data_IF_630779442796
#
_entry.id   IF_630779442796
#
_cell.length_a   1.000
_cell.length_b   1.000
_cell.length_c   1.000
_cell.angle_alpha   90.00
_cell.angle_beta   90.00
_cell.angle_gamma   90.00
#
_symmetry.space_group_name_H-M   'P 1'
#
loop_
_entity.id
_entity.type
_entity.pdbx_description
1 polymer ?
#
# COMPACT_ATOMS: atom_id res chain seq x y z
N UNK A 1 -4.61 -28.38 19.81
CA UNK A 1 -4.27 -27.29 19.06
C UNK A 1 -5.33 -25.81 19.95
N UNK A 2 -5.26 -24.92 20.28
CA UNK A 2 -6.08 -23.59 21.04
C UNK A 2 -7.46 -23.59 19.75
N UNK A 3 -8.38 -23.85 20.62
CA UNK A 3 -9.48 -22.93 19.51
C UNK A 3 -9.70 -21.42 18.97
N UNK A 4 -9.00 -20.77 19.97
CA UNK A 4 -8.54 -19.12 19.48
C UNK A 4 -7.49 -19.13 18.16
N UNK A 5 -6.27 -19.94 18.40
CA UNK A 5 -6.02 -20.10 16.94
C UNK A 5 -6.42 -20.64 15.48
N UNK A 6 -7.50 -21.44 15.94
CA UNK A 6 -8.29 -21.81 14.69
C UNK A 6 -9.09 -20.75 14.14
N UNK A 7 -9.74 -20.30 15.48
CA UNK A 7 -10.43 -18.68 15.07
C UNK A 7 -9.96 -17.94 14.24
N UNK A 8 -8.27 -17.67 14.49
CA UNK A 8 -7.60 -16.59 14.04
C UNK A 8 -6.91 -17.04 12.13
N UNK A 9 -6.99 -18.62 12.46
CA UNK A 9 -6.62 -19.25 10.87
C UNK A 9 -8.07 -18.85 10.21
N UNK A 10 -9.39 -18.63 10.48
CA UNK A 10 -10.01 -18.95 9.78
C UNK A 10 -10.58 -17.08 9.45
N UNK A 11 -10.47 -16.52 10.15
CA UNK A 11 -10.06 -14.76 10.04
C UNK A 11 -8.90 -14.41 9.27
N UNK A 12 -7.96 -15.33 9.12
CA UNK A 12 -7.08 -14.74 8.08
C UNK A 12 -7.54 -15.33 6.85
N UNK A 13 -7.89 -16.43 6.63
CA UNK A 13 -8.36 -16.73 5.48
C UNK A 13 -10.11 -16.15 4.70
N UNK A 14 -10.59 -15.44 5.22
CA UNK A 14 -11.52 -14.51 4.99
C UNK A 14 -10.75 -13.05 4.31
N UNK A 15 -9.88 -12.64 5.33
CA UNK A 15 -9.29 -11.13 4.99
C UNK A 15 -8.36 -11.04 3.66
N UNK A 16 -7.63 -12.69 3.37
CA UNK A 16 -7.67 -13.21 2.04
C UNK A 16 -7.83 -12.81 1.14
N UNK A 17 -9.79 -13.26 1.27
CA UNK A 17 -10.93 -12.73 0.17
C UNK A 17 -10.99 -11.46 0.14
N UNK A 18 -11.20 -11.12 1.40
CA UNK A 18 -11.52 -9.16 1.00
C UNK A 18 -10.45 -8.99 0.55
N UNK A 19 -9.50 -9.21 1.03
CA UNK A 19 -8.23 -7.89 0.31
C UNK A 19 -7.86 -8.63 -1.42
N UNK A 20 -8.38 -9.45 -2.12
CA UNK A 20 -8.53 -10.18 -3.43
C UNK A 20 -9.93 -9.17 -3.53
N UNK A 21 -10.69 -8.91 -3.22
CA UNK A 21 -12.22 -8.72 -4.09
C UNK A 21 -11.72 -6.65 -3.69
N UNK A 22 -10.82 -6.33 -2.55
CA UNK A 22 -11.33 -4.93 -2.49
C UNK A 22 -10.11 -4.72 -3.56
N UNK A 23 -9.10 -5.68 -3.96
CA UNK A 23 -8.42 -5.14 -5.07
C UNK A 23 -8.82 -5.13 -6.08
N UNK A 24 -9.30 -5.88 -6.60
CA UNK A 24 -10.43 -6.42 -7.82
C UNK A 24 -11.05 -4.81 -8.14
N UNK A 25 -12.02 -4.78 -6.87
CA UNK A 25 -13.13 -3.34 -7.01
C UNK A 25 -12.13 -2.39 -7.73
N UNK A 26 -11.33 -2.32 -6.63
CA UNK A 26 -10.38 -0.96 -7.39
C UNK A 26 -9.80 -0.81 -8.73
N UNK A 27 -9.28 -2.49 -9.60
CA UNK A 27 -8.99 -2.25 -10.58
C UNK A 27 -10.40 -1.89 -11.72
N UNK A 28 -11.48 -2.55 -11.50
CA UNK A 28 -12.70 -2.34 -11.93
C UNK A 28 -13.17 -0.31 -11.96
N UNK A 29 -12.79 0.15 -10.66
CA UNK A 29 -13.67 1.15 -10.62
C UNK A 29 -12.15 1.92 -11.41
N UNK A 30 -11.14 1.59 -11.56
CA UNK A 30 -9.90 3.08 -12.11
C UNK A 30 -10.14 2.33 -13.80
N UNK A 31 -9.96 1.07 -14.02
CA UNK A 31 -10.74 1.07 -15.84
C UNK A 31 -11.56 1.62 -16.18
N UNK A 32 -12.65 1.72 -15.24
CA UNK A 32 -14.17 2.20 -15.73
C UNK A 32 -14.14 3.97 -15.72
N UNK A 33 -13.20 4.49 -14.59
CA UNK A 33 -12.65 5.71 -14.92
C UNK A 33 -12.07 6.08 -16.31
N UNK A 34 -11.03 5.20 -16.24
CA UNK A 34 -10.56 5.35 -17.78
C UNK A 34 -11.07 5.35 -18.90
N UNK A 35 -11.63 4.51 -19.25
CA UNK A 35 -12.63 3.60 -20.44
C UNK A 35 -13.80 4.69 -20.68
N UNK A 36 -14.54 5.26 -19.29
CA UNK A 36 -15.82 5.54 -19.96
C UNK A 36 -15.57 6.95 -19.42
N UNK A 37 -14.72 7.75 -18.69
CA UNK A 37 -15.24 9.01 -17.95
C UNK A 37 -13.92 9.83 -19.02
N UNK A 38 -12.76 9.09 -18.86
CA UNK A 38 -11.49 9.33 -19.78
C UNK A 38 -10.53 10.16 -18.83
N UNK A 39 -10.75 9.87 -17.24
CA UNK A 39 -9.84 10.57 -16.37
C UNK A 39 -9.61 9.30 -15.44
N UNK A 40 -8.98 9.46 -14.98
CA UNK A 40 -8.16 8.58 -13.78
C UNK A 40 -7.78 9.15 -12.42
N UNK A 41 -8.74 8.73 -11.84
CA UNK A 41 -8.79 9.61 -10.23
C UNK A 41 -7.77 8.89 -9.31
N UNK A 42 -6.75 8.66 -9.73
CA UNK A 42 -5.66 8.36 -9.04
C UNK A 42 -4.90 9.26 -8.24
N UNK A 43 -4.85 10.39 -8.35
CA UNK A 43 -3.95 11.71 -7.58
C UNK A 43 -5.40 12.47 -7.56
N UNK A 44 -5.31 13.08 -5.96
CA UNK A 44 -6.02 14.27 -5.64
C UNK A 44 -5.45 15.39 -5.87
N UNK A 45 -4.28 15.18 -6.52
CA UNK A 45 -3.77 16.43 -7.10
C UNK A 45 -4.61 17.57 -8.23
N UNK A 46 -4.75 18.69 -7.55
CA UNK A 46 -5.34 19.67 -8.59
C UNK A 46 -4.66 19.87 -9.74
N UNK A 47 -3.06 19.79 -9.76
CA UNK A 47 -2.54 19.96 -10.96
C UNK A 47 -2.63 18.32 -11.73
N UNK A 48 -2.43 17.77 -10.83
CA UNK A 48 -2.88 16.74 -11.93
C UNK A 48 -3.76 16.77 -12.76
N UNK A 49 -4.99 16.83 -12.19
CA UNK A 49 -6.27 17.14 -12.69
C UNK A 49 -6.33 18.33 -13.91
N UNK A 50 -5.69 19.48 -13.74
CA UNK A 50 -5.40 20.72 -14.60
C UNK A 50 -4.69 19.97 -15.95
N UNK A 51 -3.75 19.42 -15.11
CA UNK A 51 -2.80 18.47 -16.76
C UNK A 51 -3.20 17.40 -17.07
N UNK A 52 -4.36 16.74 -16.85
CA UNK A 52 -4.77 15.58 -16.96
C UNK A 52 -6.52 16.19 -18.60
N UNK A 53 -6.66 17.04 -18.67
CA UNK A 53 -7.59 17.95 -19.29
C UNK A 53 -6.68 18.69 -19.99
N UNK A 54 -5.38 19.52 -20.44
CA UNK A 54 -4.93 19.65 -20.83
C UNK A 54 -4.46 19.28 -22.00
N UNK A 55 -4.95 20.00 -23.37
CA UNK A 55 -4.41 19.79 -24.93
C UNK A 55 -2.86 19.20 -25.14
N UNK A 56 -1.99 20.20 -24.00
CA UNK A 56 -0.71 20.22 -24.65
C UNK A 56 0.00 19.56 -23.67
N UNK A 57 -0.52 18.80 -22.14
CA UNK A 57 -0.09 17.71 -21.88
C UNK A 57 -0.14 16.38 -22.30
N UNK A 58 1.12 15.50 -22.16
CA UNK A 58 0.88 14.18 -22.74
C UNK A 58 0.11 13.22 -21.73
N UNK A 59 -0.40 12.62 -21.87
CA UNK A 59 -1.46 11.86 -21.33
C UNK A 59 -0.81 10.30 -20.97
N UNK A 60 0.32 10.25 -21.74
CA UNK A 60 1.15 8.80 -21.76
C UNK A 60 2.31 9.06 -20.58
N UNK A 61 2.80 10.75 -19.91
CA UNK A 61 3.60 11.61 -19.25
C UNK A 61 2.96 11.02 -18.15
N UNK A 62 1.38 11.39 -17.58
CA UNK A 62 0.86 11.58 -16.87
C UNK A 62 0.84 10.18 -16.06
N UNK A 63 0.39 9.08 -17.06
CA UNK A 63 0.29 7.68 -16.81
C UNK A 63 1.62 6.90 -16.17
N UNK A 64 2.60 7.01 -16.57
CA UNK A 64 4.01 7.34 -16.20
C UNK A 64 4.38 7.35 -15.13
N UNK A 65 3.87 8.64 -14.80
CA UNK A 65 4.14 9.66 -13.31
C UNK A 65 3.19 8.93 -12.40
N UNK A 66 2.12 8.20 -12.56
CA UNK A 66 1.22 7.36 -11.60
C UNK A 66 1.80 6.03 -11.68
N UNK A 67 2.19 5.25 -12.24
CA UNK A 67 2.32 4.33 -12.53
C UNK A 67 3.31 3.30 -11.82
N UNK A 68 4.33 3.96 -11.28
CA UNK A 68 4.81 3.52 -10.01
C UNK A 68 4.08 3.55 -8.41
N UNK A 69 3.04 4.25 -8.39
CA UNK A 69 1.98 3.90 -7.48
C UNK A 69 1.09 2.60 -7.62
N UNK A 70 0.77 2.29 -8.85
CA UNK A 70 0.15 1.25 -9.46
C UNK A 70 0.46 0.18 -8.77
N UNK A 71 1.83 -0.34 -9.24
CA UNK A 71 3.38 -1.02 -9.03
C UNK A 71 2.92 -1.22 -7.47
N UNK A 72 3.44 -0.26 -7.10
CA UNK A 72 3.19 -0.54 -5.30
C UNK A 72 2.06 -1.07 -4.52
N UNK A 73 0.80 -0.51 -5.07
CA UNK A 73 -0.31 -1.16 -4.61
C UNK A 73 -0.62 -2.46 -5.04
N UNK A 74 -0.31 -3.13 -6.11
CA UNK A 74 -0.11 -4.55 -6.70
C UNK A 74 0.91 -5.34 -6.20
N UNK A 75 2.48 -4.98 -5.14
CA UNK A 75 3.24 -5.42 -4.66
C UNK A 75 2.57 -5.52 -3.32
N UNK A 76 2.11 -4.20 -2.66
CA UNK A 76 1.17 -4.56 -1.37
C UNK A 76 0.45 -5.41 -1.16
N UNK A 77 -0.23 -5.86 -2.07
CA UNK A 77 -1.38 -6.92 -2.39
C UNK A 77 -0.84 -8.38 -2.31
N UNK A 78 -0.01 -8.17 -2.85
CA UNK A 78 1.03 -9.50 -2.89
C UNK A 78 1.26 -10.03 -2.07
N UNK A 79 2.67 -8.99 -0.89
CA UNK A 79 2.90 -9.41 -0.18
C UNK A 79 1.81 -9.12 1.34
N UNK A 80 0.69 -8.65 1.23
CA UNK A 80 -0.39 -9.23 2.29
C UNK A 80 -0.69 -10.34 1.97
N UNK A 81 -1.62 -10.75 0.61
CA UNK A 81 -1.74 -12.19 0.55
C UNK A 81 -0.84 -13.09 0.74
N UNK A 82 0.72 -12.69 0.94
CA UNK A 82 1.45 -13.95 1.55
C UNK A 82 1.51 -14.02 2.75
N UNK A 83 1.22 -12.98 3.36
CA UNK A 83 1.47 -12.75 4.67
C UNK A 83 0.37 -13.26 5.50
N UNK A 84 -1.14 -13.33 5.02
CA UNK A 84 -2.25 -13.73 5.00
C UNK A 84 -2.06 -15.39 5.25
N UNK A 85 -1.26 -15.97 4.13
CA UNK A 85 -1.55 -17.59 4.00
C UNK A 85 -0.15 -18.09 4.96
N UNK A 86 0.49 -17.48 5.38
CA UNK A 86 0.99 -17.72 6.16
C UNK A 86 0.49 -17.76 7.70
N UNK A 87 -0.67 -16.93 7.90
CA UNK A 87 -1.68 -17.22 9.22
C UNK A 87 -2.78 -17.80 9.40
N UNK A 88 -2.63 -17.96 8.04
CA UNK A 88 -3.77 -18.88 7.97
C UNK A 88 -3.35 -20.48 8.00
N UNK A 89 -2.29 -20.64 7.82
CA UNK A 89 -1.44 -22.15 7.86
C UNK A 89 -1.19 -22.05 9.36
N UNK A 90 -1.38 -20.82 10.51
CA UNK A 90 -1.49 -21.01 11.54
C UNK A 90 0.05 -20.81 12.05
N UNK A 91 1.40 -20.25 11.12
CA UNK A 91 2.49 -20.13 11.64
C UNK A 91 2.70 -18.33 11.91
N UNK A 92 2.05 -17.85 12.85
CA UNK A 92 2.27 -16.24 12.81
C UNK A 92 3.04 -16.02 13.70
N UNK A 93 4.28 -16.59 13.81
CA UNK A 93 5.57 -16.33 14.71
C UNK A 93 6.56 -16.53 13.66
N UNK A 94 6.41 -17.46 12.75
CA UNK A 94 7.48 -17.69 11.78
C UNK A 94 8.00 -16.46 10.95
N UNK A 95 9.35 -17.32 11.02
CA UNK A 95 10.51 -16.04 10.35
C UNK A 95 10.25 -15.69 9.37
N UNK A 96 9.47 -16.60 8.18
CA UNK A 96 8.94 -16.08 7.23
C UNK A 96 7.56 -14.89 7.39
N UNK A 97 6.68 -14.92 8.12
CA UNK A 97 5.80 -14.65 8.26
C UNK A 97 6.17 -13.09 8.64
N UNK A 98 7.10 -12.70 9.88
CA UNK A 98 7.48 -11.21 10.00
C UNK A 98 8.71 -11.19 8.80
N UNK A 99 9.35 -11.55 7.83
CA UNK A 99 9.63 -11.19 6.79
C UNK A 99 8.75 -10.62 5.92
N UNK A 100 7.55 -11.27 5.77
CA UNK A 100 6.63 -10.85 5.19
C UNK A 100 6.31 -9.09 5.83
N UNK A 101 6.04 -9.36 6.69
CA UNK A 101 5.43 -8.01 7.54
C UNK A 101 6.76 -7.22 7.36
N UNK A 102 7.80 -7.28 7.35
CA UNK A 102 8.85 -6.80 7.06
C UNK A 102 8.70 -5.72 5.57
N UNK A 103 8.50 -6.76 4.67
CA UNK A 103 8.66 -6.37 3.46
C UNK A 103 6.99 -5.24 3.23
N UNK A 104 6.41 -5.38 4.14
CA UNK A 104 4.68 -4.49 4.20
C UNK A 104 5.41 -3.24 4.58
N UNK A 105 6.32 -2.91 5.50
CA UNK A 105 6.44 -1.51 6.25
C UNK A 105 7.49 -0.75 5.26
N UNK A 106 8.16 -1.69 4.58
CA UNK A 106 9.20 -1.35 3.23
C UNK A 106 8.57 -0.35 2.13
N UNK A 107 7.33 -1.27 2.21
CA UNK A 107 6.72 -0.73 0.74
C UNK A 107 5.92 0.25 1.08
N UNK A 108 5.07 0.44 1.92
CA UNK A 108 5.01 1.58 2.82
C UNK A 108 5.13 2.80 3.24
N UNK A 109 6.95 2.98 3.43
CA UNK A 109 7.61 3.90 3.60
C UNK A 109 7.98 3.80 2.26
N UNK A 110 8.39 3.63 1.09
CA UNK A 110 8.48 3.45 0.16
C UNK A 110 7.58 4.09 -0.81
N UNK A 111 6.01 3.36 -0.74
CA UNK A 111 4.61 4.51 -0.96
C UNK A 111 4.71 6.13 -0.56
N UNK A 112 4.89 6.20 0.47
CA UNK A 112 4.90 7.69 0.97
C UNK A 112 6.13 8.07 0.67
N UNK A 113 7.39 7.70 0.22
CA UNK A 113 8.03 8.68 -0.80
C UNK A 113 8.08 8.69 -1.82
N UNK A 114 7.02 7.83 -2.53
CA UNK A 114 6.77 8.04 -4.17
C UNK A 114 5.66 8.86 -4.17
N UNK A 115 4.80 9.20 -3.16
CA UNK A 115 3.74 9.77 -2.66
C UNK A 115 4.36 11.84 -3.46
N UNK A 116 5.61 12.01 -2.95
CA UNK A 116 6.25 12.73 -2.41
C UNK A 116 6.72 13.10 -3.71
N UNK A 117 7.51 12.24 -4.45
CA UNK A 117 7.73 12.28 -5.35
C UNK A 117 7.16 12.59 -6.36
N UNK A 118 5.73 12.04 -7.17
CA UNK A 118 5.16 12.08 -7.42
C UNK A 118 4.52 13.61 -8.01
N UNK A 119 4.13 14.29 -6.83
CA UNK A 119 3.36 15.00 -6.17
C UNK A 119 4.85 16.34 -7.13
N UNK A 120 6.31 16.18 -6.43
CA UNK A 120 6.84 16.81 -7.07
C UNK A 120 7.30 16.69 -8.70
N UNK A 121 7.16 15.89 -9.09
CA UNK A 121 7.31 15.23 -10.70
C UNK A 121 5.88 16.27 -11.50
N UNK A 122 4.64 15.95 -10.69
CA UNK A 122 3.59 16.80 -11.91
C UNK A 122 3.72 17.77 -10.92
N UNK A 123 4.26 18.45 -10.55
CA UNK A 123 4.23 20.17 -10.64
C UNK A 123 5.46 21.00 -11.40
N UNK A 124 6.86 20.09 -11.16
CA UNK A 124 7.79 20.12 -12.46
C UNK A 124 6.87 20.34 -14.13
N UNK A 125 5.85 19.17 -14.11
CA UNK A 125 5.47 18.81 -15.14
C UNK A 125 4.51 20.13 -15.35
N UNK A 126 3.74 20.38 -14.36
CA UNK A 126 2.67 21.38 -14.79
C UNK A 126 3.38 23.18 -14.82
N UNK A 127 4.77 23.11 -14.48
CA UNK A 127 5.48 24.39 -14.69
C UNK A 127 6.10 24.49 -16.24
N UNK A 128 5.94 23.31 -16.58
CA UNK A 128 6.19 23.45 -18.27
C UNK A 128 5.21 24.16 -19.16
N UNK A 129 4.00 24.18 -18.60
CA UNK A 129 2.54 24.49 -19.29
C UNK A 129 1.86 25.76 -19.13
N UNK A 130 2.41 25.88 -17.32
CA UNK A 130 1.42 27.05 -16.99
C UNK A 130 2.58 27.97 -15.71
N UNK A 131 2.23 29.26 -16.28
CA UNK A 131 3.37 30.14 -15.94
C UNK A 131 3.05 30.21 -13.98
N UNK A 132 2.23 29.96 -13.36
CA UNK A 132 1.63 29.88 -12.07
C UNK A 132 1.82 28.81 -11.42
N UNK A 133 2.51 27.61 -10.77
CA UNK A 133 2.79 27.07 -10.54
C UNK A 133 2.69 26.38 -8.82
N UNK A 134 1.68 26.30 -7.68
CA UNK A 134 1.90 26.08 -6.87
C UNK A 134 2.31 24.74 -6.51
N UNK A 135 3.04 24.46 -5.65
CA UNK A 135 3.22 22.53 -5.37
C UNK A 135 2.70 22.66 -4.22
N UNK A 136 1.49 22.08 -3.88
CA UNK A 136 0.94 21.93 -2.63
C UNK A 136 1.55 20.54 -2.29
N UNK A 137 2.22 20.14 -1.25
CA UNK A 137 2.62 18.97 -0.40
C UNK A 137 1.86 18.51 0.46
N UNK A 138 0.77 17.90 0.00
CA UNK A 138 -0.65 16.68 1.03
C UNK A 138 0.57 15.89 2.03
N UNK A 139 1.12 16.73 3.46
CA UNK A 139 1.36 15.60 4.37
C UNK A 139 0.81 14.58 4.52
N UNK A 140 0.08 13.58 4.28
CA UNK A 140 -0.96 12.65 5.57
C UNK A 140 0.03 11.92 6.90
N UNK A 141 -0.57 13.30 7.80
CA UNK A 141 -0.30 11.89 8.81
C UNK A 141 -0.68 11.34 9.16
N UNK A 142 -1.97 10.54 8.86
CA UNK A 142 -2.27 9.45 8.82
C UNK A 142 -1.18 8.24 8.31
N UNK A 143 -0.78 8.16 7.19
CA UNK A 143 0.53 7.82 6.34
C UNK A 143 1.52 7.25 7.64
N UNK A 144 2.27 8.50 7.86
CA UNK A 144 3.33 8.47 9.54
C UNK A 144 2.36 7.53 10.28
N UNK A 145 1.51 8.08 10.91
CA UNK A 145 0.84 6.97 12.24
C UNK A 145 0.58 5.64 12.18
N UNK A 146 0.58 5.18 11.16
CA UNK A 146 0.29 4.02 10.09
C UNK A 146 1.56 3.35 10.34
N UNK A 147 2.54 3.84 9.39
CA UNK A 147 3.86 3.58 9.86
C UNK A 147 4.68 3.04 11.14
N UNK A 148 4.58 4.04 12.06
CA UNK A 148 4.79 4.39 13.31
C UNK A 148 4.05 2.07 14.18
N UNK A 149 2.50 2.55 13.98
CA UNK A 149 1.90 1.40 14.78
C UNK A 149 2.49 0.48 14.01
N UNK A 150 2.81 0.58 11.83
CA UNK A 150 3.20 -1.16 12.06
C UNK A 150 4.47 -1.48 12.65
N UNK A 151 5.61 -0.29 12.78
CA UNK A 151 6.76 -0.47 13.57
C UNK A 151 6.70 -1.53 15.10
N UNK A 152 5.65 -0.50 15.54
CA UNK A 152 5.73 -0.93 16.98
C UNK A 152 5.24 -2.89 16.99
N UNK A 153 3.81 -2.86 16.37
CA UNK A 153 3.38 -4.45 15.70
C UNK A 153 4.68 -5.59 15.33
N UNK A 154 5.69 -5.12 14.83
CA UNK A 154 6.45 -5.53 14.81
C UNK A 154 7.61 -6.04 15.30
N UNK A 155 7.65 -5.42 16.52
CA UNK A 155 8.60 -5.17 17.94
C UNK A 155 7.72 -5.58 19.19
N UNK A 156 6.27 -5.94 19.17
CA UNK A 156 5.58 -6.37 20.16
C UNK A 156 5.64 -8.33 19.07
N UNK A 157 5.48 -8.65 17.85
CA UNK A 157 5.48 -9.86 17.48
C UNK A 157 7.22 -10.77 17.84
N UNK A 158 8.19 -9.66 17.76
CA UNK A 158 9.49 -9.76 18.14
C UNK A 158 9.01 -10.50 19.41
N UNK A 159 8.88 -9.70 20.63
CA UNK A 159 8.99 -9.68 22.15
C UNK A 159 7.93 -11.10 21.91
N UNK A 160 6.61 -11.25 21.60
CA UNK A 160 5.89 -12.31 21.66
C UNK A 160 6.79 -13.84 21.24
N UNK A 161 7.19 -13.68 20.10
CA UNK A 161 7.85 -14.57 20.03
C UNK A 161 8.86 -15.11 20.19
N UNK A 162 9.60 -14.48 21.72
CA UNK A 162 11.26 -14.51 22.37
C UNK A 162 10.14 -15.39 23.60
N UNK A 163 8.87 -14.74 23.80
CA UNK A 163 8.35 -15.58 24.50
C UNK A 163 7.52 -16.91 24.88
N UNK A 164 7.48 -16.95 23.11
CA UNK A 164 7.42 -18.28 23.07
C UNK A 164 7.99 -19.50 22.94
N UNK A 165 9.28 -19.03 22.36
CA UNK A 165 10.51 -19.32 22.25
C UNK A 165 10.55 -20.39 23.59
N UNK A 166 10.80 -19.59 24.93
CA UNK A 166 11.64 -19.65 26.60
C UNK A 166 10.72 -20.38 26.79
N UNK A 167 9.17 -20.61 26.56
CA UNK A 167 8.33 -21.23 26.99
C UNK A 167 8.28 -22.65 26.39
N UNK A 168 8.92 -22.89 25.76
CA UNK A 168 8.82 -24.39 24.53
C UNK A 168 10.12 -24.79 25.49
N UNK A 169 11.44 -24.29 25.80
CA UNK A 169 12.62 -24.84 26.53
C UNK A 169 12.09 -25.04 27.95
N UNK A 170 11.12 -24.54 28.40
CA UNK A 170 10.76 -24.74 30.00
C UNK A 170 9.78 -26.37 29.96
N UNK A 171 9.22 -26.68 28.90
CA UNK A 171 8.27 -27.70 28.65
C UNK A 171 8.95 -29.06 27.80
#
# INVERSE_FOLDING_TARGET
MNSNMQKLMQISGFFRIAVIFGAVSILIYLGYGYFIQGDIRFSTSMLFTELWWDERASRQVLLAIQAPLFIMFLVGVYWLQKLLGFYHQGHFFGHNAMRCYLWLIWIKLADFALEIVQHLLTGYYHKSFFDKTHIELPLDFGNITTILLMLIIVYLLKAAREIEAENKEFI
#
